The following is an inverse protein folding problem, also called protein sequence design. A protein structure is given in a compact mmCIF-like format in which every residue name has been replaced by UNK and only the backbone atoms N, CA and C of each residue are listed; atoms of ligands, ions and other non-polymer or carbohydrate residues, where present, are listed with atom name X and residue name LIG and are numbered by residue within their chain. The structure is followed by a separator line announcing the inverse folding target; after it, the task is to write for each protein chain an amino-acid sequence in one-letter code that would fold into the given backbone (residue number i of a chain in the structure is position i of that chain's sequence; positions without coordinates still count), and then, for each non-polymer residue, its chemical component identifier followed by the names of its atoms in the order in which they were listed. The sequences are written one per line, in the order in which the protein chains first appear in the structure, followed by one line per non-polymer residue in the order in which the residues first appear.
data_IF_727577350098
#
_entry.id   IF_727577350098
#
_cell.length_a   1.000
_cell.length_b   1.000
_cell.length_c   1.000
_cell.angle_alpha   90.00
_cell.angle_beta   90.00
_cell.angle_gamma   90.00
#
_symmetry.space_group_name_H-M   'P 1'
#
loop_
_entity.id
_entity.type
_entity.pdbx_description
1 polymer ?
#
# COMPACT_ATOMS: atom_id res chain seq x y z
N UNK A 1 -4.14 38.11 2.07
CA UNK A 1 -2.93 37.06 2.32
C UNK A 1 -3.37 35.43 1.63
N UNK A 2 -2.52 35.03 0.48
CA UNK A 2 -2.48 34.13 0.04
C UNK A 2 -1.60 33.03 0.94
N UNK A 3 -2.62 32.34 1.79
CA UNK A 3 -1.80 31.02 2.47
C UNK A 3 -1.82 29.98 1.04
N UNK A 4 -0.79 30.01 0.27
CA UNK A 4 0.11 28.82 -0.32
C UNK A 4 0.31 27.42 0.84
N UNK A 5 -0.98 27.18 1.18
CA UNK A 5 -0.67 26.08 2.09
C UNK A 5 0.63 24.84 0.99
N UNK A 6 2.14 24.95 1.06
CA UNK A 6 2.71 24.00 0.23
C UNK A 6 2.58 22.74 1.67
N UNK A 7 1.94 21.56 0.91
CA UNK A 7 1.70 20.47 1.74
C UNK A 7 2.95 19.48 2.10
N UNK A 8 3.68 20.20 2.97
CA UNK A 8 4.83 19.14 3.30
C UNK A 8 4.23 17.72 3.97
N UNK A 9 4.65 16.60 3.63
CA UNK A 9 4.70 15.41 3.87
C UNK A 9 5.88 15.26 5.03
N UNK A 10 5.55 15.00 6.78
CA UNK A 10 6.51 15.26 7.49
C UNK A 10 6.90 13.51 7.52
N UNK A 11 8.00 13.38 7.78
CA UNK A 11 8.43 12.13 8.17
C UNK A 11 7.96 11.81 9.18
N UNK A 12 7.67 10.16 8.81
CA UNK A 12 7.13 9.44 10.58
C UNK A 12 8.29 8.19 10.91
N UNK A 13 9.12 8.24 11.58
CA UNK A 13 10.06 7.77 12.37
C UNK A 13 9.96 5.89 12.03
N UNK A 14 10.16 5.37 11.51
CA UNK A 14 10.41 3.69 11.33
C UNK A 14 9.15 3.70 10.29
N UNK A 15 9.12 4.46 9.44
CA UNK A 15 7.92 4.07 8.31
C UNK A 15 9.20 4.35 6.87
N UNK A 16 9.01 3.40 6.14
CA UNK A 16 9.73 3.56 4.43
C UNK A 16 8.60 3.70 3.55
N UNK A 17 8.79 4.05 2.55
CA UNK A 17 7.81 4.09 1.35
C UNK A 17 8.78 3.73 0.20
N UNK A 18 7.98 3.14 -0.90
CA UNK A 18 8.16 3.36 -2.26
C UNK A 18 7.11 2.98 -3.28
N UNK A 19 7.61 3.79 -4.00
CA UNK A 19 6.31 3.09 -5.17
C UNK A 19 7.14 3.04 -6.96
N UNK A 20 6.79 2.18 -7.41
CA UNK A 20 7.92 1.60 -9.05
C UNK A 20 5.96 2.00 -9.92
N UNK A 21 6.69 2.05 -11.34
CA UNK A 21 6.29 1.47 -12.51
C UNK A 21 6.70 -0.46 -12.53
N UNK A 22 5.27 -0.85 -12.24
CA UNK A 22 5.66 -2.19 -12.01
C UNK A 22 4.97 -3.02 -13.60
N UNK A 23 4.68 -1.87 -14.44
CA UNK A 23 3.64 -2.58 -15.47
C UNK A 23 2.17 -3.16 -15.78
N UNK A 24 1.39 -3.06 -14.41
CA UNK A 24 0.42 -3.17 -13.93
C UNK A 24 -0.87 -2.63 -14.57
N UNK A 25 0.02 -1.15 -14.79
CA UNK A 25 -0.96 0.40 -15.79
C UNK A 25 0.18 0.12 -17.28
N UNK A 26 -0.53 0.10 -18.22
CA UNK A 26 -0.22 0.38 -19.10
C UNK A 26 0.82 2.02 -19.85
N UNK A 27 0.25 2.44 -18.76
CA UNK A 27 0.69 3.89 -18.97
C UNK A 27 2.23 4.24 -18.91
N UNK A 28 2.70 3.23 -18.13
CA UNK A 28 3.99 3.02 -17.06
C UNK A 28 4.25 4.14 -16.15
N UNK A 29 2.83 4.57 -15.92
CA UNK A 29 2.96 5.33 -14.05
C UNK A 29 2.89 4.46 -13.12
N UNK A 30 3.25 5.19 -11.98
CA UNK A 30 3.85 4.15 -10.78
C UNK A 30 1.94 3.34 -10.33
N UNK A 31 2.45 2.17 -10.00
CA UNK A 31 1.43 1.38 -9.80
C UNK A 31 1.51 0.29 -9.04
N UNK A 32 2.54 -0.14 -8.21
CA UNK A 32 3.02 -0.71 -7.00
C UNK A 32 3.60 -0.35 -6.30
N UNK A 33 3.10 -0.32 -5.09
CA UNK A 33 4.22 0.39 -4.07
C UNK A 33 4.24 -0.47 -2.80
N UNK A 34 4.73 0.12 -2.19
CA UNK A 34 5.65 -0.54 -0.24
C UNK A 34 5.40 0.26 0.43
N UNK A 35 4.66 0.15 1.93
CA UNK A 35 4.79 0.53 3.12
C UNK A 35 5.53 -0.22 4.17
N UNK A 36 7.01 -0.23 4.49
CA UNK A 36 7.39 -0.84 5.41
C UNK A 36 7.21 -0.67 7.02
N UNK A 37 7.21 -0.77 7.85
CA UNK A 37 7.10 -0.74 9.12
C UNK A 37 7.94 -1.33 10.03
N UNK A 38 8.17 -0.39 11.34
CA UNK A 38 9.27 -0.85 11.84
C UNK A 38 8.97 -2.01 12.50
N UNK A 39 9.57 -2.72 13.44
CA UNK A 39 8.52 -3.94 14.21
C UNK A 39 8.36 -3.35 15.58
N UNK A 40 7.40 -4.11 15.90
CA UNK A 40 6.51 -3.34 16.86
C UNK A 40 5.57 -2.37 16.74
N UNK A 41 5.17 -2.05 15.56
CA UNK A 41 4.53 -1.19 15.06
C UNK A 41 2.97 -1.62 15.62
N UNK A 42 1.88 -1.12 15.91
CA UNK A 42 0.54 -0.95 15.88
C UNK A 42 -0.10 -0.75 14.49
N UNK A 43 -1.49 -1.87 14.29
CA UNK A 43 -1.99 -1.93 12.92
C UNK A 43 -3.44 -2.28 13.43
N UNK A 44 -4.39 -1.20 12.71
CA UNK A 44 -5.48 -1.25 13.06
C UNK A 44 -5.89 -1.03 11.72
N UNK A 45 -7.14 -2.02 11.12
CA UNK A 45 -8.09 -1.64 9.34
C UNK A 45 -9.38 -1.58 10.28
N UNK A 46 -10.48 -1.22 9.26
CA UNK A 46 -11.70 -1.24 8.94
C UNK A 46 -11.64 -1.66 7.28
N UNK A 47 -12.39 -2.66 7.72
CA UNK A 47 -12.98 -3.48 6.39
C UNK A 47 -14.45 -2.97 5.73
N UNK A 48 -14.94 -3.38 4.23
CA UNK A 48 -16.10 -3.49 4.12
C UNK A 48 -16.93 -4.28 4.39
N UNK A 49 -18.16 -4.36 4.95
CA UNK A 49 -19.14 -5.25 5.33
C UNK A 49 -20.03 -5.99 3.51
N UNK A 50 -19.88 -5.52 2.80
CA UNK A 50 -19.86 -6.01 1.29
C UNK A 50 -19.62 -7.66 1.44
N UNK A 51 -21.01 -8.64 1.13
CA UNK A 51 -20.62 -9.52 0.92
C UNK A 51 -19.95 -10.40 -0.42
N UNK A 52 -19.97 -9.55 -1.91
CA UNK A 52 -18.86 -9.65 -2.28
C UNK A 52 -17.28 -9.21 -2.30
N UNK A 53 -16.44 -9.41 -1.09
CA UNK A 53 -15.22 -8.67 -1.21
C UNK A 53 -14.41 -9.23 -1.89
N UNK A 54 -13.24 -8.56 -2.52
CA UNK A 54 -12.39 -8.33 -3.44
C UNK A 54 -10.95 -9.54 -2.67
N UNK A 55 -10.61 -10.42 -3.71
CA UNK A 55 -9.73 -11.16 -2.52
C UNK A 55 -8.37 -10.56 -1.38
N UNK A 56 -8.31 -9.56 -1.86
CA UNK A 56 -6.68 -8.65 -0.70
C UNK A 56 -7.45 -8.09 0.24
N UNK A 57 -8.84 -7.88 0.10
CA UNK A 57 -9.43 -7.73 1.39
C UNK A 57 -9.35 -8.94 2.78
N UNK A 58 -10.20 -10.22 2.17
CA UNK A 58 -10.18 -11.34 2.95
C UNK A 58 -8.36 -12.08 3.21
N UNK A 59 -7.13 -11.99 2.70
CA UNK A 59 -6.28 -12.08 2.75
C UNK A 59 -5.65 -10.83 3.84
N UNK A 60 -6.04 -9.61 3.81
CA UNK A 60 -5.73 -8.56 5.27
C UNK A 60 -6.40 -8.71 6.09
N UNK A 61 -8.03 -9.06 6.18
CA UNK A 61 -9.23 -9.83 7.01
C UNK A 61 -7.72 -10.91 8.22
N UNK A 62 -7.28 -12.20 7.52
CA UNK A 62 -6.60 -12.78 7.88
C UNK A 62 -5.33 -12.38 8.33
N UNK A 63 -5.00 -11.92 8.05
CA UNK A 63 -3.34 -11.51 8.01
C UNK A 63 -3.20 -10.31 9.88
N UNK A 64 -4.09 -9.55 9.55
CA UNK A 64 -4.51 -8.65 10.44
C UNK A 64 -4.56 -9.14 12.17
N UNK A 65 -4.35 -10.74 12.20
CA UNK A 65 -4.05 -11.03 13.46
C UNK A 65 -3.12 -11.32 13.79
N UNK A 66 -1.60 -10.78 12.59
CA UNK A 66 -0.51 -10.60 13.16
C UNK A 66 0.07 -9.98 13.43
N UNK A 67 1.73 -8.93 13.82
CA UNK A 67 2.05 -7.87 13.73
C UNK A 67 2.59 -7.81 12.34
N UNK A 68 1.93 -6.70 11.71
CA UNK A 68 2.09 -6.11 10.46
C UNK A 68 3.22 -5.07 10.40
N UNK A 69 4.03 -5.99 9.40
CA UNK A 69 5.18 -4.97 9.27
C UNK A 69 5.17 -4.43 7.74
N UNK A 70 4.34 -4.99 6.55
CA UNK A 70 4.62 -4.43 5.23
C UNK A 70 2.87 -3.93 5.00
N UNK A 71 2.42 -2.83 3.88
CA UNK A 71 1.55 -2.92 2.81
C UNK A 71 2.19 -2.90 1.89
N UNK A 72 1.53 -3.71 0.93
CA UNK A 72 1.72 -3.92 -0.52
C UNK A 72 0.20 -3.65 -1.06
N UNK A 73 1.17 -2.32 -2.10
CA UNK A 73 -0.76 -1.93 -2.96
C UNK A 73 -0.09 -1.92 -4.00
N UNK A 74 -1.39 -2.38 -5.23
CA UNK A 74 -1.03 -2.38 -6.29
C UNK A 74 -2.69 -1.18 -7.04
N UNK A 75 -2.30 -0.66 -7.79
CA UNK A 75 -3.47 -0.21 -8.55
C UNK A 75 -3.01 -0.39 -10.08
N UNK A 76 -4.33 -0.26 -10.54
CA UNK A 76 -5.01 -0.55 -12.12
C UNK A 76 -5.56 -2.09 -12.17
N UNK A 77 -5.51 -3.10 -11.51
CA UNK A 77 -6.18 -4.60 -10.88
C UNK A 77 -6.78 -4.41 -9.75
N UNK A 78 -8.14 -4.70 -9.43
CA UNK A 78 -8.40 -4.56 -8.12
C UNK A 78 -8.46 -5.91 -7.43
N UNK A 79 -8.13 -7.24 -8.94
CA UNK A 79 -8.09 -8.30 -8.08
C UNK A 79 -9.49 -8.72 -7.32
N UNK A 80 -10.54 -8.20 -7.21
CA UNK A 80 -12.18 -8.57 -7.40
C UNK A 80 -13.03 -9.47 -8.33
N UNK A 81 -13.44 -10.57 -7.90
CA UNK A 81 -14.62 -11.11 -8.71
C UNK A 81 -13.31 -12.25 -9.51
N UNK A 82 -12.56 -12.79 -8.79
CA UNK A 82 -11.59 -13.36 -9.55
C UNK A 82 -10.74 -14.96 -8.94
N UNK A 83 -12.63 -15.05 -8.06
CA UNK A 83 -12.70 -16.28 -7.08
C UNK A 83 -11.50 -16.85 -6.38
N UNK A 84 -11.24 -18.13 -6.82
CA UNK A 84 -9.81 -19.07 -5.75
C UNK A 84 -8.45 -18.33 -6.38
N UNK A 85 -8.65 -18.13 -7.81
CA UNK A 85 -7.49 -18.30 -8.15
C UNK A 85 -7.02 -16.58 -7.70
N UNK A 86 -8.18 -15.76 -7.45
CA UNK A 86 -7.36 -14.29 -7.07
C UNK A 86 -7.26 -14.24 -5.39
N UNK A 87 -7.50 -15.51 -4.59
CA UNK A 87 -6.99 -15.01 -3.10
C UNK A 87 -5.78 -15.81 -3.49
N UNK A 88 -5.05 -16.98 -3.88
CA UNK A 88 -3.87 -17.66 -4.10
C UNK A 88 -2.99 -16.29 -4.73
N UNK A 89 -3.05 -15.52 -5.72
CA UNK A 89 -2.59 -14.54 -6.42
C UNK A 89 -2.30 -13.63 -5.17
N UNK A 90 -3.25 -13.16 -4.34
CA UNK A 90 -3.38 -11.66 -3.18
C UNK A 90 -2.27 -12.93 -2.66
N UNK A 91 -2.40 -13.76 -1.52
CA UNK A 91 -1.79 -14.47 -0.79
C UNK A 91 -0.31 -14.67 -1.46
N UNK A 92 0.39 -15.07 -2.67
CA UNK A 92 1.66 -15.00 -3.34
C UNK A 92 2.17 -13.97 -3.62
N UNK A 93 1.41 -12.68 -3.30
CA UNK A 93 2.00 -10.93 -4.15
C UNK A 93 2.62 -11.27 -2.37
N UNK A 94 2.06 -11.59 -1.32
CA UNK A 94 2.43 -11.30 0.45
C UNK A 94 3.64 -12.33 0.62
N UNK A 95 3.61 -13.31 -0.13
CA UNK A 95 4.82 -14.13 -0.01
C UNK A 95 6.38 -13.61 -0.61
N UNK A 96 6.10 -12.99 -1.90
CA UNK A 96 6.74 -12.59 -2.74
C UNK A 96 7.32 -11.35 -2.00
N UNK A 97 6.81 -10.37 -1.33
CA UNK A 97 7.61 -9.23 -0.17
C UNK A 97 7.83 -10.16 0.73
N UNK A 98 7.34 -10.40 1.27
CA UNK A 98 8.10 -11.27 2.78
C UNK A 98 9.12 -11.66 2.52
N UNK A 99 9.58 -12.78 1.69
CA UNK A 99 10.60 -13.16 1.23
C UNK A 99 11.68 -12.39 0.92
N UNK A 100 11.78 -10.97 0.27
CA UNK A 100 12.38 -10.02 0.15
C UNK A 100 12.63 -8.88 1.67
N UNK A 101 11.76 -9.02 2.37
CA UNK A 101 12.26 -8.27 3.63
C UNK A 101 12.29 -8.89 4.95
N UNK A 102 12.73 -10.39 4.46
CA UNK A 102 12.48 -11.11 5.10
C UNK A 102 11.50 -11.22 6.57
N UNK A 103 10.76 -11.45 6.67
CA UNK A 103 9.37 -11.52 7.38
C UNK A 103 8.46 -12.36 6.86
N UNK A 104 7.43 -12.59 7.23
CA UNK A 104 6.18 -13.91 7.54
C UNK A 104 5.51 -13.57 6.33
N UNK A 105 4.63 -14.11 5.57
CA UNK A 105 4.07 -13.56 4.78
C UNK A 105 2.45 -13.17 5.56
N UNK A 106 1.93 -13.43 6.48
CA UNK A 106 1.08 -12.74 7.44
C UNK A 106 1.28 -11.66 8.04
N UNK A 107 2.85 -11.32 7.87
CA UNK A 107 2.80 -9.54 8.00
C UNK A 107 2.63 -9.06 7.13
N UNK A 108 2.44 -8.79 6.10
CA UNK A 108 2.11 -8.26 4.70
C UNK A 108 0.70 -7.79 4.42
N UNK A 109 -0.24 -6.90 4.61
CA UNK A 109 -1.28 -6.34 4.57
C UNK A 109 -1.13 -5.99 2.76
N UNK A 110 -2.12 -6.89 1.85
CA UNK A 110 -2.82 -6.71 0.44
C UNK A 110 -3.52 -5.67 0.15
N UNK A 111 -2.85 -4.91 -0.71
CA UNK A 111 -4.23 -3.91 -1.38
C UNK A 111 -4.43 -3.48 -2.22
N UNK A 112 -5.51 -3.74 -3.17
CA UNK A 112 -5.31 -3.74 -5.11
C UNK A 112 -7.08 -2.75 -5.27
N UNK A 113 -6.38 -2.23 -6.67
CA UNK A 113 -7.53 -0.85 -6.86
C UNK A 113 -7.90 -0.99 -7.99
N UNK A 114 -9.01 -0.65 -8.85
CA UNK A 114 -8.80 -0.57 -10.50
C UNK A 114 -9.31 -2.11 -11.45
N UNK A 115 -9.40 -2.36 -12.23
CA UNK A 115 -10.65 -3.37 -12.82
C UNK A 115 -11.09 -4.29 -12.31
N UNK A 116 -12.15 -4.53 -12.30
CA UNK A 116 -12.85 -5.65 -11.71
C UNK A 116 -12.79 -6.41 -12.79
N UNK A 117 -12.53 -8.17 -12.38
CA UNK A 117 -12.91 -9.03 -13.02
C UNK A 117 -11.60 -9.92 -14.04
N UNK A 118 -10.39 -9.29 -13.71
CA UNK A 118 -9.22 -9.39 -13.85
C UNK A 118 -8.36 -10.08 -13.15
N UNK A 119 -7.61 -11.29 -13.56
CA UNK A 119 -6.56 -11.62 -12.71
C UNK A 119 -5.58 -11.16 -12.50
N UNK A 120 -4.84 -10.65 -11.24
CA UNK A 120 -3.79 -9.75 -11.05
C UNK A 120 -2.69 -10.99 -11.35
N UNK A 121 -1.74 -9.55 -12.11
CA UNK A 121 -0.78 -10.04 -12.78
C UNK A 121 0.74 -10.30 -12.09
N UNK A 122 0.32 -11.30 -11.18
CA UNK A 122 1.40 -11.73 -10.17
C UNK A 122 2.99 -11.94 -10.63
N UNK A 123 3.10 -12.40 -12.19
CA UNK A 123 4.52 -12.27 -12.82
C UNK A 123 5.16 -10.65 -12.17
N UNK A 124 4.25 -9.34 -12.63
CA UNK A 124 4.85 -8.07 -12.99
C UNK A 124 4.76 -8.11 -11.02
N UNK A 125 4.47 -8.69 -10.10
CA UNK A 125 4.94 -8.18 -9.06
C UNK A 125 6.26 -9.07 -8.79
N UNK A 126 6.54 -10.26 -9.41
CA UNK A 126 7.20 -10.93 -8.87
C UNK A 126 8.71 -10.41 -9.47
N UNK A 127 8.42 -9.73 -10.31
CA UNK A 127 9.82 -9.25 -11.56
C UNK A 127 10.53 -8.12 -10.79
N UNK A 128 9.36 -7.20 -9.81
CA UNK A 128 9.58 -6.11 -9.17
C UNK A 128 10.17 -5.95 -7.87
N UNK A 129 10.07 -6.81 -7.13
CA UNK A 129 9.76 -6.92 -5.69
C UNK A 129 10.60 -6.90 -4.72
N UNK A 130 12.09 -7.30 -5.68
CA UNK A 130 13.41 -6.67 -5.30
C UNK A 130 13.66 -5.41 -5.65
N UNK A 131 13.38 -4.79 -6.52
CA UNK A 131 13.33 -3.07 -6.79
C UNK A 131 11.97 -2.73 -5.95
N UNK A 132 11.43 -2.73 -5.83
CA UNK A 132 10.29 -1.78 -4.74
C UNK A 132 10.43 -1.91 -3.54
N UNK A 133 11.67 -2.97 -2.63
CA UNK A 133 11.95 -3.22 -1.32
C UNK A 133 13.53 -2.36 -1.46
N UNK A 134 14.08 -2.82 -2.78
CA UNK A 134 15.49 -1.70 -2.45
C UNK A 134 15.17 -0.20 -3.07
N UNK A 135 14.03 0.64 -3.18
CA UNK A 135 13.86 2.01 -3.53
C UNK A 135 13.01 2.76 -2.26
N UNK A 136 12.92 1.62 -0.68
CA UNK A 136 11.78 2.13 0.76
C UNK A 136 12.76 3.20 0.75
N UNK A 137 12.37 4.54 1.09
CA UNK A 137 12.93 5.69 1.51
C UNK A 137 12.17 6.56 2.57
N UNK A 138 12.30 7.45 3.48
CA UNK A 138 11.41 7.89 4.53
C UNK A 138 10.63 9.17 3.95
N UNK A 139 11.06 9.75 2.85
CA UNK A 139 10.30 10.67 2.00
C UNK A 139 9.34 9.97 1.35
N UNK A 140 9.52 8.74 1.23
CA UNK A 140 8.67 7.74 -0.21
C UNK A 140 7.42 8.02 -0.34
N UNK A 141 6.41 8.42 0.89
CA UNK A 141 4.95 8.85 0.60
C UNK A 141 4.27 9.37 0.15
N UNK A 142 4.87 10.13 -0.81
CA UNK A 142 4.41 11.42 -1.98
C UNK A 142 4.28 10.29 -3.09
N UNK A 143 5.34 9.85 -3.25
CA UNK A 143 5.26 8.54 -4.68
C UNK A 143 3.72 7.37 -3.89
N UNK A 144 3.72 7.06 -3.24
CA UNK A 144 2.37 6.01 -2.67
C UNK A 144 1.31 6.73 -2.77
N UNK A 145 1.16 8.38 -2.72
CA UNK A 145 0.14 8.78 -3.09
C UNK A 145 -0.02 8.34 -4.29
N UNK A 146 0.61 8.70 -4.92
CA UNK A 146 0.65 9.08 -6.50
C UNK A 146 0.61 7.23 -7.10
N UNK A 147 1.01 6.63 -6.47
CA UNK A 147 0.97 5.08 -7.17
C UNK A 147 -0.77 4.46 -6.88
N UNK A 148 -1.37 4.70 -5.79
CA UNK A 148 -2.30 4.29 -5.68
C UNK A 148 -3.62 4.81 -6.78
N UNK A 149 -3.31 6.02 -7.27
CA UNK A 149 -4.51 6.53 -8.04
C UNK A 149 -5.02 5.86 -9.09
N UNK A 150 -5.97 5.98 -9.18
CA UNK A 150 -6.86 5.11 -10.77
C UNK A 150 -7.66 6.17 -11.70
N UNK A 151 -8.38 6.58 -11.17
CA UNK A 151 -9.56 7.60 -12.00
C UNK A 151 -9.31 8.68 -11.20
N UNK A 152 -8.32 9.06 -10.37
CA UNK A 152 -8.08 10.38 -9.50
C UNK A 152 -8.04 11.14 -10.41
N UNK A 153 -8.11 12.57 -10.09
CA UNK A 153 -7.36 13.35 -10.92
C UNK A 153 -6.06 13.94 -10.33
N UNK A 154 -6.22 14.21 -8.97
CA UNK A 154 -4.95 14.21 -7.83
C UNK A 154 -5.01 13.70 -6.72
N UNK A 155 -3.57 13.84 -6.66
CA UNK A 155 -3.36 13.09 -5.00
C UNK A 155 -3.97 14.23 -4.31
N UNK A 156 -4.35 12.77 -2.80
CA UNK A 156 -5.02 13.03 -1.47
C UNK A 156 -4.21 13.11 -0.30
N UNK A 157 -3.03 14.13 -0.08
CA UNK A 157 -2.55 13.13 1.30
C UNK A 157 -2.36 14.85 2.43
N UNK A 158 -2.17 14.33 3.37
CA UNK A 158 -1.40 15.78 3.83
C UNK A 158 -0.70 15.02 5.45
N UNK A 159 -0.20 16.11 6.24
CA UNK A 159 0.76 15.88 7.02
C UNK A 159 0.16 17.05 8.20
N UNK A 160 0.36 16.52 9.42
CA UNK A 160 0.27 17.31 10.48
C UNK A 160 1.30 17.11 11.69
N UNK A 161 1.61 17.98 12.18
CA UNK A 161 2.57 17.88 13.84
C UNK A 161 2.09 18.15 14.71
N UNK A 162 1.79 17.60 16.26
CA UNK A 162 1.27 18.20 17.50
C UNK A 162 2.40 17.97 18.30
N UNK A 163 2.11 17.96 19.54
CA UNK A 163 2.68 17.74 21.12
C UNK A 163 1.44 16.59 21.65
N UNK A 164 2.58 16.29 21.93
CA UNK A 164 1.35 15.41 23.46
C UNK A 164 2.38 15.07 24.55
N UNK A 165 2.02 15.34 25.71
CA UNK A 165 3.00 15.91 26.82
C UNK A 165 3.99 15.99 26.44
N UNK A 166 4.58 16.79 25.80
CA UNK A 166 5.82 17.41 25.41
C UNK A 166 6.44 16.83 24.36
N UNK A 167 6.10 15.65 23.63
CA UNK A 167 6.67 14.88 22.65
C UNK A 167 5.86 15.67 21.43
N UNK A 168 7.07 15.15 20.14
CA UNK A 168 6.51 15.82 18.72
C UNK A 168 5.47 14.42 18.52
N UNK A 169 4.61 14.39 17.91
CA UNK A 169 4.30 13.36 17.05
C UNK A 169 3.89 13.85 15.79
N UNK A 170 3.94 13.11 14.38
CA UNK A 170 3.73 13.46 13.44
C UNK A 170 2.80 12.13 12.68
N UNK A 171 1.23 12.65 12.31
CA UNK A 171 0.57 12.16 10.84
C UNK A 171 0.35 12.59 9.85
N UNK A 172 0.93 11.49 9.09
CA UNK A 172 0.45 11.50 8.15
C UNK A 172 -0.58 10.50 7.01
N UNK A 173 -1.53 11.33 6.46
CA UNK A 173 -2.39 10.49 5.55
C UNK A 173 -2.31 10.51 3.81
N UNK A 174 -2.43 9.25 3.71
CA UNK A 174 -2.89 9.14 1.88
C UNK A 174 -4.68 8.46 1.69
N UNK A 175 -5.28 9.05 0.94
CA UNK A 175 -6.59 8.27 0.25
C UNK A 175 -6.59 8.65 -0.95
N UNK A 176 -7.83 7.74 -1.76
CA UNK A 176 -8.00 7.74 -2.99
C UNK A 176 -9.40 7.68 -2.78
N UNK A 177 -10.19 8.48 -4.23
CA UNK A 177 -11.44 8.22 -4.36
C UNK A 177 -11.75 9.39 -5.31
N UNK A 178 -12.66 9.27 -6.26
CA UNK A 178 -13.30 10.12 -7.22
C UNK A 178 -14.73 10.70 -6.50
#
# INVERSE_FOLDING_TARGET
QNLTMSIHLNEIKGVKCSSIASGIKSNNSLDLSLISLVEGSSTAAVFTQNIFCAAPVLVAKNHLNSTIQALLINSGNANAGTGKKGLEDSFKSCEMIAEELNIKPEQVLPFSTGVIGQLLPVESIKKNANQLVNSLTEDGLGDVAKGILTTDLVEKYCSVSFKVDGVTVNLSGVAKGS
#
